data_IF_438083363560
#
_entry.id   IF_438083363560
#
_cell.length_a   1.000
_cell.length_b   1.000
_cell.length_c   1.000
_cell.angle_alpha   90.00
_cell.angle_beta   90.00
_cell.angle_gamma   90.00
#
_symmetry.space_group_name_H-M   'P 1'
#
loop_
_entity.id
_entity.type
_entity.pdbx_description
1 polymer ?
#
# COMPACT_ATOMS: atom_id res chain seq x y z
N UNK A 1 -19.71 11.61 -2.14
CA UNK A 1 -18.32 10.84 -1.03
C UNK A 1 -18.61 11.01 0.02
N UNK A 2 -18.39 11.52 1.20
CA UNK A 2 -19.15 11.37 2.25
C UNK A 2 -20.31 11.09 2.74
N UNK A 3 -21.23 11.38 2.12
CA UNK A 3 -22.78 10.75 1.89
C UNK A 3 -23.04 9.17 1.78
N UNK A 4 -21.82 8.71 0.11
CA UNK A 4 -21.91 7.95 0.07
C UNK A 4 -21.51 6.38 0.62
N UNK A 5 -20.50 6.83 1.60
CA UNK A 5 -19.67 5.96 2.65
C UNK A 5 -20.53 5.97 3.74
N UNK A 6 -21.58 6.75 3.84
CA UNK A 6 -22.19 6.78 5.52
C UNK A 6 -23.62 5.46 4.66
N UNK A 7 -23.97 5.64 3.61
CA UNK A 7 -24.92 4.92 3.21
C UNK A 7 -24.19 3.26 3.41
N UNK A 8 -23.37 3.47 2.61
CA UNK A 8 -22.73 1.82 2.35
C UNK A 8 -22.53 1.28 4.25
N UNK A 9 -21.82 1.88 5.30
CA UNK A 9 -21.60 1.69 6.32
C UNK A 9 -22.73 1.34 6.80
N UNK A 10 -24.37 1.62 6.92
CA UNK A 10 -25.28 1.83 7.05
C UNK A 10 -26.16 0.76 6.43
N UNK A 11 -25.75 0.08 5.37
CA UNK A 11 -26.25 -1.05 4.70
C UNK A 11 -25.01 -2.09 5.45
N UNK A 12 -23.98 -2.06 5.20
CA UNK A 12 -23.59 -3.49 6.25
C UNK A 12 -23.60 -3.73 7.39
N UNK A 13 -23.79 -2.37 8.55
CA UNK A 13 -24.79 -2.68 10.06
C UNK A 13 -25.78 -3.40 9.81
N UNK A 14 -26.91 -2.41 9.14
CA UNK A 14 -28.10 -3.39 8.72
C UNK A 14 -27.30 -4.66 8.51
N UNK A 15 -27.33 -4.97 7.54
CA UNK A 15 -27.30 -6.58 7.26
C UNK A 15 -26.39 -7.57 8.12
N UNK A 16 -25.79 -7.11 9.31
CA UNK A 16 -24.50 -7.96 10.30
C UNK A 16 -25.85 -7.76 11.58
N UNK A 17 -26.75 -6.90 11.58
CA UNK A 17 -27.84 -7.24 12.87
C UNK A 17 -29.08 -8.07 12.29
N UNK A 18 -29.32 -8.19 10.97
CA UNK A 18 -30.28 -9.06 10.63
C UNK A 18 -30.00 -10.22 10.56
N UNK A 19 -28.25 -10.71 9.95
CA UNK A 19 -28.34 -11.87 10.37
C UNK A 19 -27.76 -12.30 11.81
N UNK A 20 -27.74 -11.38 12.67
CA UNK A 20 -27.65 -12.32 13.64
C UNK A 20 -28.90 -11.93 14.44
N UNK A 21 -29.64 -11.30 14.35
CA UNK A 21 -31.10 -11.67 14.85
C UNK A 21 -31.50 -13.37 14.00
N UNK A 22 -31.35 -14.09 12.98
CA UNK A 22 -31.37 -15.24 12.56
C UNK A 22 -30.75 -16.33 13.11
N UNK A 23 -29.50 -15.61 13.12
CA UNK A 23 -28.63 -17.07 14.29
C UNK A 23 -27.40 -16.40 14.87
N UNK A 24 -27.33 -15.55 16.35
CA UNK A 24 -26.12 -15.09 16.60
C UNK A 24 -24.59 -15.94 15.86
N UNK A 25 -24.60 -17.05 15.86
CA UNK A 25 -23.48 -17.64 15.22
C UNK A 25 -23.19 -17.87 14.03
N UNK A 26 -24.20 -18.03 12.96
CA UNK A 26 -24.04 -17.36 11.91
C UNK A 26 -23.62 -15.79 11.58
N UNK A 27 -24.00 -14.63 12.19
CA UNK A 27 -23.84 -13.54 12.31
C UNK A 27 -22.30 -13.25 12.43
N UNK A 28 -21.73 -13.84 13.68
CA UNK A 28 -20.34 -14.16 14.05
C UNK A 28 -19.59 -14.29 12.82
N UNK A 29 -19.96 -15.45 11.94
CA UNK A 29 -18.83 -16.15 10.86
C UNK A 29 -19.08 -14.80 9.99
N UNK A 30 -20.27 -14.99 9.50
CA UNK A 30 -20.26 -13.29 8.78
C UNK A 30 -19.02 -12.22 8.82
N UNK A 31 -19.49 -12.23 10.33
CA UNK A 31 -18.01 -10.76 10.61
C UNK A 31 -16.99 -11.23 10.62
N UNK A 32 -16.67 -12.11 10.83
CA UNK A 32 -15.04 -12.73 11.00
C UNK A 32 -14.46 -12.82 9.33
N UNK A 33 -15.32 -13.42 8.39
CA UNK A 33 -15.25 -13.55 6.88
C UNK A 33 -15.19 -12.25 6.54
N UNK A 34 -15.79 -11.07 6.67
CA UNK A 34 -16.26 -10.25 6.46
C UNK A 34 -14.67 -8.70 6.37
N UNK A 35 -13.92 -8.88 7.90
CA UNK A 35 -12.90 -8.92 8.54
C UNK A 35 -11.76 -9.34 7.55
N UNK A 36 -11.60 -10.85 7.24
CA UNK A 36 -10.61 -11.42 6.44
C UNK A 36 -10.44 -10.89 4.77
N UNK A 37 -11.99 -10.87 4.51
CA UNK A 37 -12.02 -9.91 2.79
C UNK A 37 -11.40 -8.39 3.05
N UNK A 38 -11.50 -7.62 4.30
CA UNK A 38 -11.20 -6.56 4.28
C UNK A 38 -9.57 -6.18 4.36
N UNK A 39 -8.84 -7.30 4.83
CA UNK A 39 -7.57 -7.36 5.31
C UNK A 39 -6.87 -7.90 4.14
N UNK A 40 -7.77 -8.70 3.08
CA UNK A 40 -7.10 -9.59 1.79
C UNK A 40 -7.38 -8.46 0.85
N UNK A 41 -8.23 -7.55 0.82
CA UNK A 41 -8.53 -6.69 -0.36
C UNK A 41 -7.33 -5.73 -0.02
N UNK A 42 -7.18 -5.05 1.52
CA UNK A 42 -6.08 -3.83 1.57
C UNK A 42 -5.06 -4.37 1.29
N UNK A 43 -4.86 -5.81 1.55
CA UNK A 43 -3.08 -6.04 0.82
C UNK A 43 -3.17 -6.44 -0.59
N UNK A 44 -4.04 -6.43 -1.08
CA UNK A 44 -4.09 -6.77 -2.50
C UNK A 44 -3.84 -5.76 -3.56
N UNK A 45 -4.11 -4.51 -3.01
CA UNK A 45 -4.11 -2.76 -3.07
C UNK A 45 -2.80 -2.40 -2.95
N UNK A 46 -2.80 -2.66 -2.08
CA UNK A 46 -1.71 -2.04 -1.36
C UNK A 46 -0.22 -3.20 -2.22
N UNK A 47 -0.50 -4.18 -2.77
CA UNK A 47 0.77 -4.81 -3.68
C UNK A 47 0.94 -4.21 -4.66
N UNK A 48 -0.81 -3.90 -5.41
CA UNK A 48 -0.79 -3.22 -6.85
C UNK A 48 0.16 -2.22 -6.67
N UNK A 49 -0.66 -1.40 -5.80
CA UNK A 49 0.23 0.29 -5.64
C UNK A 49 1.55 0.10 -5.63
N UNK A 50 2.22 -0.78 -4.53
CA UNK A 50 3.71 -0.92 -4.26
C UNK A 50 4.64 -1.09 -6.11
N UNK A 51 3.50 -1.97 -6.67
CA UNK A 51 4.20 -2.54 -8.16
C UNK A 51 3.73 -1.11 -9.08
N UNK A 52 3.28 -0.51 -9.41
CA UNK A 52 3.00 0.82 -10.03
C UNK A 52 3.85 1.79 -9.43
N UNK A 53 4.70 2.06 -8.06
CA UNK A 53 4.74 2.47 -7.74
C UNK A 53 6.94 1.88 -7.81
N UNK A 54 6.95 0.76 -7.88
CA UNK A 54 8.49 0.32 -8.22
C UNK A 54 8.65 0.98 -10.17
N UNK A 55 7.53 1.06 -11.41
CA UNK A 55 7.79 0.91 -12.14
C UNK A 55 7.68 2.74 -12.47
N UNK A 56 6.90 3.02 -11.60
CA UNK A 56 7.52 5.27 -11.74
C UNK A 56 8.52 5.35 -11.40
N UNK A 57 8.83 4.77 -10.40
CA UNK A 57 10.30 5.22 -9.89
C UNK A 57 11.94 4.54 -10.77
N UNK A 58 11.37 3.28 -11.44
CA UNK A 58 12.02 2.28 -12.46
C UNK A 58 12.58 3.44 -13.28
N UNK A 59 11.50 3.68 -14.45
CA UNK A 59 11.20 4.89 -14.97
C UNK A 59 11.90 6.29 -14.99
N UNK A 60 11.77 6.99 -13.71
CA UNK A 60 12.21 8.16 -13.40
C UNK A 60 14.05 8.19 -13.08
N UNK A 61 14.39 6.80 -12.94
CA UNK A 61 15.86 6.23 -12.67
C UNK A 61 16.77 5.90 -13.88
N UNK A 62 15.55 5.53 -14.70
CA UNK A 62 16.10 4.75 -16.30
C UNK A 62 16.85 3.62 -15.66
N UNK A 63 16.26 2.62 -14.66
CA UNK A 63 16.47 1.55 -14.18
C UNK A 63 16.01 0.12 -14.39
N UNK A 64 16.30 -1.01 -14.03
CA UNK A 64 14.75 -1.70 -14.17
C UNK A 64 14.26 -1.94 -12.72
N UNK A 65 12.89 -2.31 -13.03
CA UNK A 65 12.51 -2.72 -11.52
C UNK A 65 12.34 -3.42 -10.85
N UNK A 66 13.33 -4.58 -11.35
CA UNK A 66 14.55 -5.50 -10.84
C UNK A 66 15.70 -4.94 -9.75
N UNK A 67 15.87 -4.07 -9.87
CA UNK A 67 16.98 -3.25 -9.85
C UNK A 67 16.94 -2.92 -8.40
N UNK A 68 15.36 -1.93 -7.67
CA UNK A 68 15.00 -1.76 -7.23
C UNK A 68 14.98 -2.53 -5.56
N UNK A 69 15.59 -2.43 -4.64
CA UNK A 69 15.55 -3.06 -3.33
C UNK A 69 14.88 -1.96 -2.25
N UNK A 70 13.70 -2.36 -1.24
CA UNK A 70 13.09 -1.29 -0.77
C UNK A 70 13.83 -1.92 0.34
N UNK A 71 14.12 -0.69 1.11
CA UNK A 71 14.65 -0.23 2.90
C UNK A 71 13.17 -1.01 3.66
N UNK A 72 12.85 -1.89 4.07
CA UNK A 72 11.41 -1.88 4.93
C UNK A 72 11.54 -1.41 6.10
N UNK A 73 13.04 -1.53 6.74
CA UNK A 73 13.06 -0.83 8.48
C UNK A 73 12.97 0.87 8.58
N UNK A 74 13.18 1.55 7.24
CA UNK A 74 13.47 3.01 7.40
C UNK A 74 12.34 3.33 6.88
N UNK A 75 11.51 2.49 5.83
CA UNK A 75 9.72 2.98 5.69
C UNK A 75 9.16 3.33 6.39
N UNK A 76 8.17 4.62 6.03
CA UNK A 76 7.12 4.64 6.83
C UNK A 76 5.89 4.62 6.08
N UNK A 77 4.94 4.07 7.00
CA UNK A 77 3.52 3.70 6.63
C UNK A 77 2.67 4.99 7.53
N UNK A 78 1.02 5.15 6.36
CA UNK A 78 0.27 5.69 6.65
C UNK A 78 -0.81 4.87 6.71
N UNK A 79 -2.02 5.52 7.94
CA UNK A 79 -3.51 4.37 7.45
C UNK A 79 -3.50 4.90 6.36
N UNK A 80 -3.39 5.75 5.01
CA UNK A 80 -4.21 6.20 3.79
C UNK A 80 -2.83 4.52 2.73
N UNK A 81 -1.53 4.42 3.26
CA UNK A 81 -0.47 3.82 2.56
C UNK A 81 0.40 4.52 2.51
N UNK A 82 1.61 3.99 1.81
CA UNK A 82 2.74 4.24 2.09
C UNK A 82 3.18 6.31 1.85
N UNK A 83 4.00 6.59 2.53
CA UNK A 83 4.13 8.15 2.45
C UNK A 83 5.75 8.13 2.29
N UNK A 84 6.56 7.44 3.04
CA UNK A 84 8.25 7.40 2.68
C UNK A 84 8.48 6.10 2.62
N UNK A 85 9.63 5.48 1.45
CA UNK A 85 10.18 4.68 0.87
C UNK A 85 11.29 5.11 0.93
N UNK A 86 12.80 4.32 0.93
CA UNK A 86 14.14 4.59 0.93
C UNK A 86 13.90 3.28 -0.05
N UNK A 87 14.81 3.38 -1.15
CA UNK A 87 15.12 2.37 -2.23
C UNK A 87 16.65 1.92 -2.71
N UNK A 88 17.17 0.98 -2.70
CA UNK A 88 18.97 1.05 -2.79
C UNK A 88 18.54 0.21 -4.45
N UNK A 89 19.48 0.79 -5.43
CA UNK A 89 19.59 0.66 -6.81
C UNK A 89 20.80 0.84 -7.08
N UNK A 90 20.94 0.55 -8.99
CA UNK A 90 22.31 0.24 -9.41
C UNK A 90 22.59 1.62 -9.27
N UNK A 91 22.21 2.77 -9.10
CA UNK A 91 22.25 4.22 -9.32
C UNK A 91 22.36 4.98 -7.67
N UNK A 92 22.26 4.30 -6.49
CA UNK A 92 22.46 4.91 -5.76
C UNK A 92 21.38 4.50 -4.52
N UNK A 93 21.34 4.89 -3.04
CA UNK A 93 20.35 5.60 -2.71
C UNK A 93 19.55 6.87 -2.59
N UNK A 94 17.74 6.37 -2.60
CA UNK A 94 16.95 7.46 -3.18
C UNK A 94 16.20 7.20 -2.01
N UNK A 95 15.48 8.41 -1.58
CA UNK A 95 14.25 8.70 -0.47
C UNK A 95 13.01 9.00 -1.13
N UNK A 96 12.24 8.26 -1.73
CA UNK A 96 11.04 8.38 -2.29
C UNK A 96 9.92 9.00 -1.07
N UNK A 97 9.58 10.21 -1.75
CA UNK A 97 8.10 10.76 -0.68
C UNK A 97 7.23 10.48 -1.21
N UNK A 98 6.39 10.26 -1.31
CA UNK A 98 4.73 10.15 -2.00
C UNK A 98 3.99 10.95 -1.57
N UNK A 99 3.58 11.99 -2.44
CA UNK A 99 2.28 12.56 -2.12
C UNK A 99 0.96 12.49 -2.51
N UNK A 100 -0.14 12.30 -1.81
CA UNK A 100 -1.56 12.04 -1.75
C UNK A 100 -2.39 13.10 -1.77
N UNK A 101 -3.47 12.66 -2.25
CA UNK A 101 -4.41 14.02 -2.29
C UNK A 101 -5.71 12.45 -2.22
N UNK A 102 -6.83 12.99 -0.93
CA UNK A 102 -7.41 12.04 -0.74
C UNK A 102 -7.54 10.53 -0.57
N UNK A 103 -6.36 9.78 -0.34
CA UNK A 103 -5.71 8.21 -0.08
C UNK A 103 -5.15 8.12 -1.26
N UNK A 104 -5.25 8.91 -2.43
CA UNK A 104 -4.72 8.48 -3.71
C UNK A 104 -3.55 9.39 -3.79
N UNK A 105 -2.42 8.66 -4.64
CA UNK A 105 -1.01 9.00 -4.75
C UNK A 105 -1.15 9.93 -6.59
N UNK A 106 -0.33 11.16 -5.77
CA UNK A 106 -0.73 11.95 -6.89
C UNK A 106 0.87 12.42 -7.83
N UNK A 107 2.09 11.89 -6.76
CA UNK A 107 3.27 11.98 -7.00
C UNK A 107 4.14 11.47 -6.07
N UNK A 108 5.18 11.36 -6.79
CA UNK A 108 6.95 11.06 -5.91
C UNK A 108 7.54 12.50 -6.44
N UNK A 109 8.34 12.31 -5.09
CA UNK A 109 9.93 12.79 -5.16
C UNK A 109 10.64 11.98 -4.73
N UNK A 110 11.83 11.96 -5.37
CA UNK A 110 13.09 10.98 -5.23
C UNK A 110 14.19 12.13 -4.98
N UNK A 111 14.74 12.28 -3.60
CA UNK A 111 15.67 12.97 -2.81
C UNK A 111 17.12 11.68 -3.12
N UNK A 112 18.02 11.84 -3.77
CA UNK A 112 19.57 11.17 -3.37
C UNK A 112 19.96 11.31 -2.46
N UNK A 113 19.91 10.70 -2.00
CA UNK A 113 21.13 10.17 -0.29
C UNK A 113 22.40 9.55 -0.73
N UNK A 114 22.64 8.43 -1.72
CA UNK A 114 23.88 8.03 -1.95
C UNK A 114 24.36 7.94 -3.37
N UNK A 115 24.87 7.62 -4.13
CA UNK A 115 25.60 7.41 -5.54
C UNK A 115 26.02 6.20 -5.78
N UNK A 116 25.90 5.32 -4.43
CA UNK A 116 26.64 3.72 -4.29
C UNK A 116 25.92 3.26 -5.26
N UNK A 117 26.59 2.22 -6.54
CA UNK A 117 26.04 1.26 -6.74
C UNK A 117 25.80 0.06 -6.24
N UNK A 118 24.60 -0.29 -5.30
CA UNK A 118 24.46 -1.22 -4.32
C UNK A 118 23.75 -2.51 -4.70
N UNK A 119 24.06 -2.65 -6.16
CA UNK A 119 23.52 -3.98 -7.32
C UNK A 119 24.95 -4.87 -7.11
N UNK A 120 25.45 -4.11 -7.34
CA UNK A 120 27.32 -4.56 -7.60
C UNK A 120 27.77 -5.21 -6.19
N UNK A 121 27.49 -4.91 -4.96
CA UNK A 121 27.16 -5.55 -3.50
C UNK A 121 27.05 -6.97 -3.43
N UNK A 122 25.64 -7.10 -3.90
CA UNK A 122 24.49 -7.93 -4.20
C UNK A 122 24.43 -9.03 -4.97
N UNK A 123 25.83 -9.18 -5.86
CA UNK A 123 26.03 -10.24 -7.00
C UNK A 123 27.27 -10.78 -6.47
N UNK A 124 27.16 -11.25 -5.68
CA UNK A 124 28.77 -11.86 -5.46
C UNK A 124 28.87 -13.09 -4.18
#
# INVERSE_FOLDING_TARGET
MIAEILMVFGLIVGLIIAISRLSPIIGIIFLIMLLIGIVVFSHYIRKEELTELKEVIAHNLSISQKEILFDVERTRKSFLGWRKLYVFTSKGEFEVNIHRDNGEWVGIDLISISNVDYMKELNY
#
